data_IF_119289453308
#
_entry.id   IF_119289453308
#
_cell.length_a   1.000
_cell.length_b   1.000
_cell.length_c   1.000
_cell.angle_alpha   90.00
_cell.angle_beta   90.00
_cell.angle_gamma   90.00
#
_symmetry.space_group_name_H-M   'P 1'
#
loop_
_entity.id
_entity.type
_entity.pdbx_description
1 polymer ?
#
# COMPACT_ATOMS: atom_id res chain seq x y z
N UNK A 1 -5.17 -0.61 -28.72
CA UNK A 1 -6.53 -1.19 -27.27
C UNK A 1 -5.96 -1.56 -26.23
N UNK A 2 -6.75 -0.86 -25.10
CA UNK A 2 -5.88 -1.42 -23.84
C UNK A 2 -6.12 -2.92 -23.45
N UNK A 3 -5.26 -4.20 -23.43
CA UNK A 3 -5.64 -5.51 -23.18
C UNK A 3 -6.66 -5.70 -22.35
N UNK A 4 -7.72 -6.01 -22.72
CA UNK A 4 -8.62 -6.32 -21.18
C UNK A 4 -8.43 -7.77 -20.74
N UNK A 5 -8.14 -8.01 -19.41
CA UNK A 5 -8.11 -9.48 -18.92
C UNK A 5 -6.89 -9.69 -18.58
N UNK A 6 -5.89 -8.69 -18.59
CA UNK A 6 -3.51 -9.05 -18.61
C UNK A 6 -3.96 -8.40 -17.25
N UNK A 7 -2.97 -9.26 -16.52
CA UNK A 7 -2.32 -8.47 -14.99
C UNK A 7 -0.87 -8.96 -15.58
N UNK A 8 -0.41 -7.70 -14.71
CA UNK A 8 1.11 -7.96 -14.85
C UNK A 8 1.21 -7.99 -13.39
N UNK A 9 2.45 -8.55 -13.44
CA UNK A 9 2.84 -9.13 -12.49
C UNK A 9 4.46 -8.93 -11.84
N UNK A 10 5.04 -8.02 -10.90
CA UNK A 10 5.95 -7.75 -10.56
C UNK A 10 6.56 -7.10 -9.11
N UNK A 11 7.97 -7.00 -9.33
CA UNK A 11 8.50 -6.56 -7.98
C UNK A 11 9.07 -5.00 -8.23
N UNK A 12 9.02 -4.37 -8.89
CA UNK A 12 9.62 -2.97 -9.42
C UNK A 12 8.93 -2.06 -9.44
N UNK A 13 9.04 -0.87 -8.90
CA UNK A 13 7.96 -0.15 -9.48
C UNK A 13 8.81 0.91 -10.56
N UNK A 14 9.71 0.82 -11.09
CA UNK A 14 9.77 1.89 -12.17
C UNK A 14 10.05 1.27 -13.83
N UNK A 15 10.24 -0.39 -13.41
CA UNK A 15 10.48 -1.09 -14.65
C UNK A 15 8.89 -1.79 -14.72
N UNK A 16 8.18 -2.72 -14.26
CA UNK A 16 7.14 -3.91 -14.12
C UNK A 16 5.78 -2.82 -13.82
N UNK A 17 5.65 -2.11 -12.69
CA UNK A 17 4.68 -1.54 -12.25
C UNK A 17 4.35 0.04 -13.64
N UNK A 18 5.46 0.08 -13.07
CA UNK A 18 5.56 1.55 -14.62
C UNK A 18 5.21 0.99 -15.85
N UNK A 19 5.44 -0.02 -15.92
CA UNK A 19 5.23 -0.67 -17.74
C UNK A 19 3.81 -0.80 -17.86
N UNK A 20 3.44 -1.57 -17.08
CA UNK A 20 1.94 -1.86 -17.06
C UNK A 20 1.01 -0.42 -16.23
N UNK A 21 1.31 0.03 -15.86
CA UNK A 21 0.48 2.01 -15.56
C UNK A 21 0.35 2.59 -16.80
N UNK A 22 1.84 2.95 -17.32
CA UNK A 22 1.59 3.58 -19.15
C UNK A 22 0.57 2.73 -20.06
N UNK A 23 0.71 1.44 -19.84
CA UNK A 23 -0.16 0.32 -21.14
C UNK A 23 -1.42 0.94 -20.86
N UNK A 24 -2.10 0.66 -19.43
CA UNK A 24 -3.14 0.67 -19.27
C UNK A 24 -3.62 -0.74 -18.48
N UNK A 25 -2.57 -1.56 -18.22
CA UNK A 25 -2.48 -2.81 -18.07
C UNK A 25 -2.70 -3.14 -16.47
N UNK A 26 -3.46 -3.47 -15.55
CA UNK A 26 -3.77 -4.19 -14.41
C UNK A 26 -2.48 -4.74 -13.94
N UNK A 27 -1.93 -4.18 -12.71
CA UNK A 27 -0.36 -4.89 -12.24
C UNK A 27 -0.77 -5.17 -10.58
N UNK A 28 -0.07 -6.06 -10.56
CA UNK A 28 -0.03 -6.71 -8.64
C UNK A 28 1.39 -6.44 -8.30
N UNK A 29 1.78 -6.11 -7.74
CA UNK A 29 2.73 -5.93 -7.01
C UNK A 29 3.20 -7.13 -5.99
N UNK A 30 4.16 -7.37 -5.67
CA UNK A 30 5.03 -8.35 -4.79
C UNK A 30 5.73 -8.25 -4.26
N UNK A 31 5.93 -8.63 -2.82
CA UNK A 31 7.25 -8.39 -2.12
C UNK A 31 8.87 -9.17 -1.84
N UNK A 32 8.53 -9.63 -2.98
CA UNK A 32 9.79 -10.84 -3.38
C UNK A 32 11.04 -10.29 -3.67
N UNK A 33 11.12 -8.90 -4.15
CA UNK A 33 12.23 -8.67 -5.11
C UNK A 33 12.67 -7.28 -4.82
N UNK A 34 12.67 -6.18 -5.34
CA UNK A 34 13.61 -5.09 -5.33
C UNK A 34 13.45 -4.46 -4.74
N UNK A 35 11.83 -3.77 -4.85
CA UNK A 35 10.89 -2.38 -4.21
C UNK A 35 10.35 -3.10 -3.33
N UNK A 36 10.52 -2.57 -2.12
CA UNK A 36 9.93 -2.58 -1.11
C UNK A 36 8.86 -2.00 -0.49
N UNK A 37 7.79 -2.06 0.56
CA UNK A 37 6.58 -1.84 0.46
C UNK A 37 6.60 -0.17 1.22
N UNK A 38 7.72 0.18 1.69
CA UNK A 38 7.80 1.56 1.85
C UNK A 38 8.22 2.12 0.51
N UNK A 39 9.06 1.87 -0.58
CA UNK A 39 9.10 2.37 -2.01
C UNK A 39 7.48 2.37 -2.48
N UNK A 40 7.00 1.28 -2.21
CA UNK A 40 5.25 0.94 -2.74
C UNK A 40 4.40 2.02 -1.99
N UNK A 41 4.64 2.28 -0.85
CA UNK A 41 3.81 3.39 -0.44
C UNK A 41 4.25 4.76 -0.54
N UNK A 42 5.63 5.18 -1.22
CA UNK A 42 6.32 6.54 -1.55
C UNK A 42 5.83 6.75 -2.84
N UNK A 43 5.43 6.05 -3.59
CA UNK A 43 5.06 5.87 -4.69
C UNK A 43 4.63 6.67 -5.09
N UNK A 44 5.36 7.79 -6.81
CA UNK A 44 4.52 8.40 -7.06
C UNK A 44 2.71 8.19 -7.80
N UNK A 45 2.24 9.03 -7.94
CA UNK A 45 0.35 8.36 -8.98
C UNK A 45 0.08 7.55 -9.72
N UNK A 46 1.46 7.78 -10.96
CA UNK A 46 1.96 7.23 -11.82
C UNK A 46 2.72 5.73 -11.66
N UNK A 47 2.93 5.78 -10.80
CA UNK A 47 3.88 4.19 -10.22
C UNK A 47 3.43 3.15 -9.30
N UNK A 48 1.98 3.54 -8.71
CA UNK A 48 0.89 3.02 -7.69
C UNK A 48 0.53 1.61 -8.59
N UNK A 49 0.78 0.30 -8.27
CA UNK A 49 -0.01 -1.00 -8.78
C UNK A 49 -1.35 -1.00 -8.07
N UNK A 50 -1.83 -1.33 -9.13
CA UNK A 50 -3.55 -1.65 -9.07
C UNK A 50 -3.76 -2.66 -7.82
N UNK A 51 -3.20 -3.73 -7.33
CA UNK A 51 -2.68 -5.04 -6.49
C UNK A 51 -1.65 -4.60 -5.54
N UNK A 52 -1.78 -5.10 -4.54
CA UNK A 52 -0.89 -5.69 -3.71
C UNK A 52 -1.16 -6.82 -2.79
N UNK A 53 0.10 -7.56 -3.21
CA UNK A 53 0.45 -8.82 -2.33
C UNK A 53 1.41 -9.23 -1.83
N UNK A 54 1.83 -9.88 -0.70
CA UNK A 54 3.09 -10.32 -0.12
C UNK A 54 3.77 -10.91 -0.92
N UNK A 55 3.42 -12.21 -1.71
CA UNK A 55 3.85 -12.89 -2.76
C UNK A 55 2.67 -13.54 -3.73
N UNK A 56 3.41 -14.26 -4.79
CA UNK A 56 2.09 -15.27 -5.65
C UNK A 56 1.50 -16.06 -5.26
N UNK A 57 1.14 -16.62 -4.01
CA UNK A 57 0.47 -17.56 -3.37
C UNK A 57 -0.78 -16.45 -3.43
N UNK A 58 -1.30 -15.45 -3.26
CA UNK A 58 -2.33 -13.94 -3.32
C UNK A 58 -3.06 -14.43 -4.68
N UNK A 59 -2.50 -15.34 -5.89
CA UNK A 59 -3.22 -15.56 -6.87
C UNK A 59 -4.04 -16.43 -6.68
N UNK A 60 -4.28 -17.38 -5.90
CA UNK A 60 -5.09 -18.25 -5.50
C UNK A 60 -5.90 -18.10 -4.71
N UNK A 61 -5.97 -16.80 -4.28
CA UNK A 61 -7.08 -15.73 -2.98
C UNK A 61 -7.59 -14.97 -3.91
N UNK A 62 -9.05 -15.05 -3.09
CA UNK A 62 -10.04 -13.13 -3.69
C UNK A 62 -9.07 -12.43 -2.80
N UNK A 63 -8.90 -11.06 -3.88
CA UNK A 63 -8.59 -10.20 -3.63
C UNK A 63 -9.58 -9.21 -2.52
N UNK A 64 -8.81 -8.77 -1.78
CA UNK A 64 -9.99 -7.42 -0.74
C UNK A 64 -9.06 -6.27 -0.50
N UNK A 65 -10.27 -5.47 -1.09
CA UNK A 65 -9.91 -3.81 -1.35
C UNK A 65 -9.60 -3.26 -0.07
N UNK A 66 -8.44 -2.19 0.05
CA UNK A 66 -8.94 -1.56 1.17
C UNK A 66 -9.99 -0.20 1.10
N UNK A 67 -10.67 -0.07 2.14
CA UNK A 67 -11.29 0.78 2.94
C UNK A 67 -10.87 2.41 2.86
N UNK A 68 -10.64 3.54 2.54
CA UNK A 68 -10.00 4.43 3.26
C UNK A 68 -11.31 5.70 3.68
N UNK A 69 -11.10 6.18 4.98
CA UNK A 69 -12.00 7.45 5.56
C UNK A 69 -11.11 8.43 6.16
N UNK A 70 -10.97 9.52 6.83
CA UNK A 70 -10.64 10.48 6.98
C UNK A 70 -11.46 11.10 8.12
N UNK A 71 -10.97 12.27 9.07
CA UNK A 71 -11.53 12.78 9.82
C UNK A 71 -10.53 13.62 10.32
N UNK A 72 -11.31 14.55 11.98
CA UNK A 72 -10.10 15.86 12.31
C UNK A 72 -9.57 15.05 13.51
N UNK A 73 -8.10 15.22 13.15
CA UNK A 73 -6.73 14.24 14.14
C UNK A 73 -7.23 14.85 15.45
N UNK A 74 -6.63 13.67 16.36
CA UNK A 74 -6.77 13.41 17.59
C UNK A 74 -5.44 13.93 18.45
N UNK A 75 -4.48 14.56 17.92
CA UNK A 75 -3.10 14.60 17.94
C UNK A 75 -2.69 15.77 18.09
N UNK A 76 -3.64 16.98 17.67
CA UNK A 76 -3.40 18.23 17.78
C UNK A 76 -2.28 18.90 17.47
N UNK A 77 -1.73 18.29 16.14
CA UNK A 77 -0.50 18.66 15.61
C UNK A 77 -0.52 18.51 13.98
N UNK A 78 -1.71 17.28 13.46
CA UNK A 78 -2.04 17.16 12.18
C UNK A 78 -3.54 17.54 12.35
N UNK A 79 -3.61 18.13 10.67
CA UNK A 79 -5.15 18.59 10.95
C UNK A 79 -6.73 17.63 10.82
N UNK A 80 -5.51 16.33 9.92
CA UNK A 80 -7.02 15.52 9.80
C UNK A 80 -6.25 14.16 9.66
N UNK A 81 -6.93 12.82 10.60
CA UNK A 81 -5.97 11.47 10.37
C UNK A 81 -6.62 11.24 9.17
N UNK A 82 -6.16 10.16 9.33
CA UNK A 82 -6.49 9.07 7.65
C UNK A 82 -6.44 7.57 8.30
N UNK A 83 -7.02 6.70 7.34
CA UNK A 83 -7.17 5.48 8.24
C UNK A 83 -7.80 4.60 6.82
N UNK A 84 -7.20 3.43 7.20
CA UNK A 84 -7.49 2.30 5.64
C UNK A 84 -7.47 1.33 6.54
N UNK A 85 -8.38 0.67 6.31
CA UNK A 85 -8.98 -1.11 6.78
C UNK A 85 -9.02 -2.02 5.60
N UNK A 86 -8.63 -2.95 5.63
CA UNK A 86 -8.82 -3.84 4.52
C UNK A 86 -8.48 -5.49 5.61
N UNK A 87 -10.16 -5.49 5.51
CA UNK A 87 -10.26 -7.56 6.25
C UNK A 87 -10.38 -6.94 7.38
N UNK A 88 -9.50 -7.52 8.08
CA UNK A 88 -9.65 -7.55 9.38
C UNK A 88 -7.89 -6.53 9.93
N UNK A 89 -7.54 -6.23 9.22
CA UNK A 89 -6.53 -5.03 9.53
C UNK A 89 -6.38 -3.83 9.02
N UNK A 90 -6.00 -2.88 10.23
CA UNK A 90 -6.42 -1.05 10.21
C UNK A 90 -4.58 -1.05 10.02
N UNK A 91 -4.60 -0.03 9.50
CA UNK A 91 -3.61 1.24 9.88
C UNK A 91 -4.25 2.55 9.80
N UNK A 92 -3.52 3.60 10.76
CA UNK A 92 -3.91 5.08 10.78
C UNK A 92 -2.47 5.75 10.50
N UNK A 93 -3.16 6.94 9.88
CA UNK A 93 -1.85 8.15 9.94
C UNK A 93 -2.35 9.11 10.77
N UNK A 94 -1.97 9.49 11.91
CA UNK A 94 -2.41 10.70 12.67
C UNK A 94 -0.85 11.11 13.40
N UNK A 95 -0.20 12.53 12.36
CA UNK A 95 1.03 12.55 12.63
C UNK A 95 1.75 11.48 13.22
N UNK A 96 1.89 10.27 12.33
CA UNK A 96 2.47 9.10 12.51
C UNK A 96 1.68 8.13 12.11
N UNK A 97 2.84 6.88 11.74
CA UNK A 97 2.19 5.76 11.55
C UNK A 97 1.90 4.65 12.58
N UNK A 98 0.30 4.14 12.94
CA UNK A 98 -0.07 3.01 13.73
C UNK A 98 -0.23 1.54 12.88
N UNK A 99 -0.23 0.87 13.07
CA UNK A 99 -0.59 -0.61 12.46
C UNK A 99 -1.20 -1.28 13.97
N UNK A 100 -2.05 -2.27 13.64
CA UNK A 100 -2.64 -3.15 13.74
C UNK A 100 -2.49 -3.92 13.72
N UNK A 101 -1.70 -4.92 14.78
CA UNK A 101 -1.74 -6.77 14.91
C UNK A 101 -2.53 -7.21 14.17
N UNK A 102 -3.66 -7.34 13.24
CA UNK A 102 -5.38 -8.31 12.94
C UNK A 102 -4.76 -8.57 11.26
N UNK A 103 -5.52 -9.38 11.15
CA UNK A 103 -5.81 -9.75 9.74
C UNK A 103 -4.42 -10.41 9.10
N UNK A 104 -4.53 -11.06 7.79
CA UNK A 104 -3.43 -11.83 6.94
C UNK A 104 -2.58 -10.82 6.73
N UNK A 105 -0.82 -11.13 6.10
CA UNK A 105 -0.37 -10.38 5.62
C UNK A 105 -0.66 -9.38 4.45
N UNK A 106 -1.41 -10.03 4.16
CA UNK A 106 -2.06 -9.23 2.19
C UNK A 106 -2.72 -7.79 3.15
N UNK A 107 -3.91 -8.35 3.86
CA UNK A 107 -4.73 -7.38 4.34
C UNK A 107 -3.97 -6.29 5.61
N UNK A 108 -2.78 -6.36 5.68
CA UNK A 108 -1.84 -5.93 6.85
C UNK A 108 -1.02 -4.80 5.75
N UNK A 109 -0.86 -5.08 3.96
CA UNK A 109 0.49 -4.64 3.44
C UNK A 109 -0.65 -3.62 2.91
N UNK A 110 -2.03 -4.07 2.34
CA UNK A 110 -3.09 -3.24 1.46
C UNK A 110 -3.58 -1.66 2.52
N UNK A 111 -3.70 -2.56 4.19
CA UNK A 111 -3.87 -1.10 4.79
C UNK A 111 -3.12 -0.14 4.88
N UNK A 112 -1.71 -0.85 5.19
CA UNK A 112 -0.68 0.16 5.09
C UNK A 112 -0.72 0.93 3.96
N UNK A 113 -0.60 0.21 2.74
CA UNK A 113 -0.21 1.42 1.66
C UNK A 113 -1.56 2.49 1.36
N UNK A 114 -2.50 1.81 1.22
CA UNK A 114 -3.47 2.62 1.35
C UNK A 114 -3.72 3.99 2.42
N UNK A 115 -3.65 3.83 3.36
CA UNK A 115 -3.39 4.81 4.65
C UNK A 115 -2.04 5.69 4.27
N UNK A 116 -1.37 4.97 3.82
CA UNK A 116 0.00 6.18 3.42
C UNK A 116 -0.55 7.11 2.45
N UNK A 117 -0.86 6.56 1.01
CA UNK A 117 -1.17 7.07 -0.42
C UNK A 117 -2.59 8.25 0.12
N UNK A 118 -3.42 7.65 0.97
CA UNK A 118 -4.34 8.73 0.94
C UNK A 118 -3.81 9.98 2.04
N UNK A 119 -2.76 9.58 2.89
CA UNK A 119 -2.34 11.09 3.52
C UNK A 119 -1.54 11.67 2.93
N UNK A 120 -0.83 11.23 1.78
CA UNK A 120 0.39 11.91 0.70
C UNK A 120 -0.83 12.68 -0.12
N UNK A 121 -1.80 11.71 -0.73
CA UNK A 121 -2.69 12.54 -1.83
C UNK A 121 -3.23 13.63 -0.88
N UNK A 122 -3.75 14.02 0.56
CA UNK A 122 -3.80 15.30 1.25
C UNK A 122 -2.70 16.08 1.25
N UNK A 123 -1.82 16.29 0.90
CA UNK A 123 -0.44 16.68 0.81
C UNK A 123 0.40 16.40 2.41
N UNK A 124 0.28 15.49 2.99
CA UNK A 124 0.87 15.22 4.61
C UNK A 124 2.22 14.74 3.48
N UNK A 125 3.27 15.40 4.21
CA UNK A 125 4.67 14.90 4.06
C UNK A 125 5.39 13.98 4.96
N UNK A 126 5.17 12.77 4.09
CA UNK A 126 5.97 11.97 5.00
C UNK A 126 7.18 10.88 3.96
N UNK A 127 8.03 10.54 5.07
CA UNK A 127 9.32 10.13 4.93
C UNK A 127 9.58 8.73 5.36
N UNK A 128 10.83 8.34 4.65
CA UNK A 128 11.07 6.95 4.56
C UNK A 128 11.02 6.06 6.11
N UNK A 129 11.38 7.02 7.28
CA UNK A 129 12.02 7.42 8.45
C UNK A 129 10.48 7.09 9.21
N UNK A 130 9.22 7.66 9.17
CA UNK A 130 7.83 7.22 9.38
C UNK A 130 7.37 6.53 8.96
N UNK A 131 8.04 5.59 7.92
CA UNK A 131 7.24 4.54 8.24
C UNK A 131 7.65 3.39 8.44
N UNK A 132 9.23 3.26 8.83
CA UNK A 132 10.11 2.69 9.17
C UNK A 132 9.24 1.30 10.44
N UNK A 133 8.33 1.59 11.48
CA UNK A 133 7.72 0.86 12.15
C UNK A 133 6.53 -0.71 10.82
N UNK A 134 6.54 0.06 9.68
CA UNK A 134 5.94 -1.14 9.11
C UNK A 134 6.87 -1.93 8.14
N UNK A 135 8.21 -1.56 7.97
CA UNK A 135 9.19 -2.96 7.59
C UNK A 135 9.37 -3.94 8.66
N UNK A 136 9.71 -3.63 9.80
CA UNK A 136 10.01 -4.92 10.91
C UNK A 136 9.04 -5.11 11.05
N UNK A 137 7.24 -5.10 10.78
CA UNK A 137 5.97 -5.66 10.84
C UNK A 137 5.98 -6.74 9.67
N UNK A 138 6.16 -6.12 8.59
CA UNK A 138 6.52 -6.87 6.82
C UNK A 138 7.21 -7.99 7.04
N UNK A 139 8.61 -7.74 7.56
CA UNK A 139 9.69 -9.03 7.59
C UNK A 139 8.76 -10.20 8.40
N UNK A 140 8.44 -9.56 9.68
CA UNK A 140 7.65 -10.63 10.59
C UNK A 140 6.53 -11.68 9.69
N UNK A 141 5.78 -11.41 9.21
CA UNK A 141 4.79 -11.42 8.15
C UNK A 141 4.90 -12.35 7.27
N UNK A 142 5.83 -12.86 6.75
CA UNK A 142 6.52 -13.58 5.29
C UNK A 142 6.42 -14.77 6.07
#
# INVERSE_FOLDING_TARGET
MPLSNVLALGDRLNTDIAGATNTGIDCLYVTTGVSNPVDVALATTTERPTHLAIDLRALSEKYTYPTTETGPSNTGTATTFHRARCGQATATWDNGLHLEETGSANERLRAFIATTWSAIDAGEHITPTDLTPALDWIERAK
#
